data_IF_955858262690
#
_entry.id   IF_955858262690
#
_cell.length_a   1.000
_cell.length_b   1.000
_cell.length_c   1.000
_cell.angle_alpha   90.00
_cell.angle_beta   90.00
_cell.angle_gamma   90.00
#
_symmetry.space_group_name_H-M   'P 1'
#
loop_
_entity.id
_entity.type
_entity.pdbx_description
1 polymer ?
#
# COMPACT_ATOMS: atom_id res chain seq x y z
N UNK A 1 -17.30 -47.13 -6.36
CA UNK A 1 -18.01 -46.73 -5.94
C UNK A 1 -19.30 -46.32 -4.49
N UNK A 2 -19.58 -45.43 -3.83
CA UNK A 2 -20.61 -44.30 -4.87
C UNK A 2 -20.40 -42.95 -4.52
N UNK A 3 -20.98 -42.09 -6.33
CA UNK A 3 -21.05 -40.72 -6.37
C UNK A 3 -22.41 -40.11 -5.40
N UNK A 4 -22.51 -39.32 -4.66
CA UNK A 4 -23.24 -38.77 -3.95
C UNK A 4 -23.53 -37.17 -5.05
N UNK A 5 -24.02 -37.10 -5.85
CA UNK A 5 -25.06 -36.20 -6.62
C UNK A 5 -26.20 -35.36 -5.40
N UNK A 6 -25.76 -34.09 -5.27
CA UNK A 6 -27.06 -32.97 -4.89
C UNK A 6 -27.43 -31.81 -5.50
N UNK A 7 -28.08 -31.69 -6.41
CA UNK A 7 -28.87 -30.60 -7.19
C UNK A 7 -30.07 -30.39 -6.45
N UNK A 8 -30.12 -29.57 -5.89
CA UNK A 8 -31.58 -29.47 -5.41
C UNK A 8 -31.86 -27.56 -6.15
N UNK A 9 -31.91 -27.45 -6.89
CA UNK A 9 -33.36 -26.05 -7.41
C UNK A 9 -34.57 -26.05 -6.82
N UNK A 10 -34.91 -24.38 -5.87
CA UNK A 10 -36.12 -23.94 -5.70
C UNK A 10 -35.94 -22.80 -6.50
N UNK A 11 -37.10 -22.59 -7.11
CA UNK A 11 -37.98 -21.50 -8.13
C UNK A 11 -38.93 -20.98 -6.99
N UNK A 12 -39.34 -20.06 -7.64
CA UNK A 12 -39.67 -18.92 -6.37
C UNK A 12 -41.72 -18.33 -6.63
N UNK A 13 -41.49 -17.81 -5.85
CA UNK A 13 -43.19 -16.92 -5.55
C UNK A 13 -43.31 -15.46 -5.79
N UNK A 14 -44.02 -15.36 -6.97
CA UNK A 14 -44.97 -14.05 -6.91
C UNK A 14 -45.92 -13.74 -6.19
N UNK A 15 -46.63 -12.50 -6.19
CA UNK A 15 -47.67 -11.71 -5.64
C UNK A 15 -47.44 -10.20 -5.46
N UNK A 16 -47.67 -9.36 -6.30
CA UNK A 16 -48.88 -8.37 -6.38
C UNK A 16 -49.83 -7.97 -5.67
N UNK A 17 -49.85 -6.88 -4.96
CA UNK A 17 -50.54 -5.90 -6.21
C UNK A 17 -50.97 -4.55 -5.47
N UNK A 18 -50.98 -3.30 -6.15
CA UNK A 18 -51.99 -2.03 -6.60
C UNK A 18 -52.44 -1.48 -5.40
N UNK A 19 -52.37 -0.33 -4.90
CA UNK A 19 -53.28 0.71 -5.32
C UNK A 19 -52.66 2.42 -5.48
N UNK A 20 -52.87 2.97 -6.40
CA UNK A 20 -53.29 4.44 -6.52
C UNK A 20 -54.47 5.37 -5.29
N UNK A 21 -53.61 6.41 -5.59
CA UNK A 21 -54.38 7.59 -5.38
C UNK A 21 -54.72 8.77 -5.65
N UNK A 22 -54.96 9.38 -6.58
CA UNK A 22 -54.38 11.15 -7.40
C UNK A 22 -54.44 11.88 -6.42
N UNK A 23 -53.93 13.15 -6.89
CA UNK A 23 -54.68 14.33 -7.24
C UNK A 23 -54.68 15.63 -6.00
N UNK A 24 -53.59 16.39 -6.11
CA UNK A 24 -53.62 17.99 -6.56
C UNK A 24 -52.77 18.54 -6.50
N UNK A 25 -53.48 19.37 -7.97
CA UNK A 25 -52.71 20.97 -8.52
C UNK A 25 -52.43 21.97 -7.13
N UNK A 26 -51.57 22.89 -6.95
CA UNK A 26 -51.97 24.40 -7.09
C UNK A 26 -50.61 24.87 -7.51
N UNK A 27 -50.59 25.94 -8.68
CA UNK A 27 -49.74 26.90 -8.93
C UNK A 27 -49.34 27.36 -7.71
N UNK A 28 -47.99 28.54 -7.99
CA UNK A 28 -47.50 29.11 -7.95
C UNK A 28 -46.31 29.96 -8.59
N UNK A 29 -46.32 30.76 -8.95
CA UNK A 29 -45.70 31.05 -9.50
C UNK A 29 -44.89 32.71 -8.96
N UNK A 30 -43.45 32.43 -8.88
CA UNK A 30 -42.66 33.46 -8.58
C UNK A 30 -40.81 33.31 -8.50
N UNK A 31 -40.64 34.22 -9.45
CA UNK A 31 -39.20 34.47 -10.40
C UNK A 31 -38.69 34.85 -8.85
N UNK A 32 -36.99 34.02 -8.57
CA UNK A 32 -36.18 34.05 -8.04
C UNK A 32 -34.85 35.44 -8.77
N UNK A 33 -34.64 36.08 -7.70
CA UNK A 33 -33.69 37.72 -7.65
C UNK A 33 -32.21 36.92 -8.12
N UNK A 34 -31.63 37.12 -9.16
CA UNK A 34 -30.35 37.42 -8.74
C UNK A 34 -29.25 37.87 -7.57
N UNK A 35 -29.09 36.52 -7.19
CA UNK A 35 -27.48 36.72 -6.45
C UNK A 35 -27.55 35.80 -5.45
N UNK A 36 -26.63 34.93 -6.29
CA UNK A 36 -25.78 33.84 -5.59
C UNK A 36 -24.69 33.21 -7.13
N UNK A 37 -23.72 33.87 -7.51
CA UNK A 37 -22.73 33.68 -7.80
C UNK A 37 -21.93 34.04 -7.79
N UNK A 38 -21.45 33.76 -6.77
CA UNK A 38 -19.37 34.58 -6.07
C UNK A 38 -19.39 33.75 -5.12
N UNK A 39 -19.22 32.56 -4.84
CA UNK A 39 -18.43 31.99 -3.50
C UNK A 39 -17.92 30.63 -4.01
N UNK A 40 -17.62 30.11 -5.09
CA UNK A 40 -17.28 28.75 -5.73
C UNK A 40 -16.17 28.97 -6.45
N UNK A 41 -15.17 30.12 -6.70
CA UNK A 41 -14.12 29.96 -7.05
C UNK A 41 -12.59 30.17 -6.37
N UNK A 42 -13.27 30.43 -4.75
CA UNK A 42 -11.83 30.94 -4.36
C UNK A 42 -11.58 29.47 -3.19
N UNK A 43 -12.45 28.32 -3.02
CA UNK A 43 -11.80 26.96 -2.16
C UNK A 43 -11.37 26.36 -3.06
N UNK A 44 -11.66 26.59 -4.35
CA UNK A 44 -11.05 24.89 -5.93
C UNK A 44 -10.04 25.43 -5.61
N UNK A 45 -9.36 26.72 -5.81
CA UNK A 45 -7.97 27.30 -6.46
C UNK A 45 -6.99 26.55 -4.94
N UNK A 46 -7.35 26.96 -3.48
CA UNK A 46 -6.40 26.31 -2.60
C UNK A 46 -6.18 25.25 -2.94
N UNK A 47 -7.53 24.31 -2.96
CA UNK A 47 -7.03 22.90 -2.73
C UNK A 47 -6.06 22.81 -3.99
N UNK A 48 -5.94 23.41 -4.89
CA UNK A 48 -4.75 22.67 -6.00
C UNK A 48 -3.28 23.17 -5.46
N UNK A 49 -3.61 24.44 -5.08
CA UNK A 49 -2.37 24.83 -4.20
C UNK A 49 -1.72 24.27 -3.32
N UNK A 50 -2.49 23.64 -2.26
CA UNK A 50 -1.20 22.57 -1.36
C UNK A 50 -1.18 21.39 -1.58
N UNK A 51 -1.62 20.99 -2.94
CA UNK A 51 -1.45 19.66 -3.60
C UNK A 51 0.24 19.65 -4.23
N UNK A 52 0.76 20.72 -4.63
CA UNK A 52 1.92 20.84 -5.84
C UNK A 52 3.33 21.16 -4.93
N UNK A 53 3.22 21.09 -3.58
CA UNK A 53 4.40 21.14 -2.94
C UNK A 53 5.01 19.96 -2.88
N UNK A 54 6.62 19.91 -3.42
CA UNK A 54 7.40 18.89 -4.36
C UNK A 54 7.59 18.13 -2.32
N UNK A 55 7.26 16.93 -2.23
CA UNK A 55 7.80 16.02 -0.89
C UNK A 55 9.05 16.80 -0.39
N UNK A 56 9.00 16.82 0.71
CA UNK A 56 10.32 17.18 1.47
C UNK A 56 11.25 16.01 0.96
N UNK A 57 12.43 16.24 0.72
CA UNK A 57 13.70 15.38 0.65
C UNK A 57 14.24 14.35 1.25
N UNK A 58 13.36 13.29 1.42
CA UNK A 58 14.26 12.30 3.25
C UNK A 58 15.32 11.69 2.90
N UNK A 59 15.38 11.21 1.52
CA UNK A 59 16.45 10.27 1.20
C UNK A 59 17.66 10.74 -0.10
N UNK A 60 17.83 12.61 0.22
CA UNK A 60 18.88 12.93 -0.97
C UNK A 60 20.05 12.37 -0.70
N UNK A 61 20.35 12.39 0.95
CA UNK A 61 21.88 12.17 1.19
C UNK A 61 22.25 10.58 1.47
N UNK A 62 21.58 9.57 0.61
CA UNK A 62 21.73 8.28 0.74
C UNK A 62 22.20 7.70 -0.66
N UNK A 63 23.27 6.91 -0.69
CA UNK A 63 23.90 6.90 -1.70
C UNK A 63 22.98 5.45 -1.86
N UNK A 64 22.21 5.44 -3.20
CA UNK A 64 21.47 4.00 -3.93
C UNK A 64 22.79 3.28 -5.13
N UNK A 65 23.98 3.55 -5.21
CA UNK A 65 24.57 3.18 -6.41
C UNK A 65 24.52 1.09 -6.70
N UNK A 66 24.69 0.89 -5.26
CA UNK A 66 24.24 -0.23 -4.48
C UNK A 66 23.36 -1.08 -4.33
N UNK A 67 22.08 -0.11 -3.84
CA UNK A 67 20.97 -0.94 -3.60
C UNK A 67 20.37 -0.98 -4.12
N UNK A 68 19.36 -0.93 -5.22
CA UNK A 68 19.14 -2.16 -6.36
C UNK A 68 19.51 -3.11 -6.92
N UNK A 69 19.06 -3.74 -7.02
CA UNK A 69 20.20 -5.42 -7.80
C UNK A 69 19.82 -5.62 -9.40
N UNK A 70 20.66 -5.46 -9.89
CA UNK A 70 20.35 -5.48 -11.16
C UNK A 70 19.50 -6.38 -12.21
N UNK A 71 18.88 -6.05 -12.47
CA UNK A 71 17.47 -6.94 -13.15
C UNK A 71 17.75 -7.20 -14.66
N UNK A 72 17.39 -8.75 -14.57
CA UNK A 72 17.47 -9.45 -15.91
C UNK A 72 16.31 -9.13 -16.66
N UNK A 73 15.90 -9.12 -17.75
CA UNK A 73 14.39 -8.82 -18.67
C UNK A 73 13.84 -10.43 -18.14
N UNK A 74 14.27 -11.53 -17.55
CA UNK A 74 12.97 -12.18 -16.77
C UNK A 74 12.34 -11.92 -15.81
N UNK A 75 12.77 -10.53 -15.11
CA UNK A 75 13.14 -10.00 -14.01
C UNK A 75 12.07 -8.63 -13.81
N UNK A 76 11.90 -8.22 -15.22
CA UNK A 76 10.89 -7.37 -15.31
C UNK A 76 9.70 -6.79 -14.46
N UNK A 77 9.01 -8.13 -14.16
CA UNK A 77 7.65 -8.08 -13.16
C UNK A 77 7.79 -7.44 -11.91
N UNK A 78 9.26 -6.95 -11.51
CA UNK A 78 9.32 -6.45 -10.10
C UNK A 78 9.40 -4.77 -10.29
N UNK A 79 10.04 -4.24 -11.74
CA UNK A 79 10.15 -2.99 -12.08
C UNK A 79 9.15 -2.28 -12.90
N UNK A 80 8.88 -1.16 -12.02
CA UNK A 80 7.48 -0.37 -13.04
C UNK A 80 8.15 1.15 -13.58
N UNK A 81 7.80 1.89 -14.66
CA UNK A 81 7.61 2.94 -15.19
C UNK A 81 7.91 3.84 -13.73
N UNK A 82 8.56 4.68 -13.66
CA UNK A 82 8.90 6.35 -12.94
C UNK A 82 7.14 6.43 -12.95
N UNK A 83 6.45 6.54 -11.21
CA UNK A 83 5.12 6.81 -11.72
C UNK A 83 5.20 8.84 -11.37
N UNK A 84 3.83 9.02 -12.36
CA UNK A 84 4.04 10.50 -12.46
C UNK A 84 2.72 10.42 -11.33
N UNK A 85 3.01 11.82 -10.83
CA UNK A 85 1.77 12.76 -10.06
C UNK A 85 0.04 12.00 -10.08
N UNK A 86 0.02 11.71 -10.95
CA UNK A 86 -1.67 11.40 -11.31
C UNK A 86 -1.97 9.81 -10.88
N UNK A 87 -0.45 8.77 -11.69
CA UNK A 87 -0.51 7.04 -11.19
C UNK A 87 -0.33 7.16 -9.31
N UNK A 88 0.47 8.04 -8.95
CA UNK A 88 0.26 7.90 -7.50
C UNK A 88 -0.57 8.34 -6.51
N UNK A 89 -2.07 9.73 -6.98
CA UNK A 89 -2.46 9.39 -6.14
C UNK A 89 -3.78 8.65 -6.53
N UNK A 90 -3.91 8.09 -8.07
CA UNK A 90 -4.93 7.04 -8.36
C UNK A 90 -4.55 5.55 -7.60
N UNK A 91 -3.40 5.37 -7.48
CA UNK A 91 -2.83 4.28 -5.96
C UNK A 91 -3.04 4.46 -4.63
N UNK A 92 -3.11 5.79 -4.48
CA UNK A 92 -4.14 6.36 -3.38
C UNK A 92 -4.83 6.17 -2.62
N UNK A 93 -5.97 6.34 -3.94
CA UNK A 93 -7.17 6.25 -3.81
C UNK A 93 -7.50 4.78 -3.88
N UNK A 94 -6.91 4.39 -4.56
CA UNK A 94 -7.31 2.58 -4.64
C UNK A 94 -7.31 1.70 -3.19
N UNK A 95 -6.08 2.41 -2.61
CA UNK A 95 -5.48 1.70 -1.56
C UNK A 95 -5.97 2.31 -0.29
N UNK A 96 -6.47 3.59 -0.37
CA UNK A 96 -7.39 4.46 0.85
C UNK A 96 -6.37 4.79 1.95
N UNK A 97 -5.02 4.72 1.32
CA UNK A 97 -3.86 5.71 2.14
C UNK A 97 -3.18 6.57 1.49
N UNK A 98 -2.89 7.62 2.05
CA UNK A 98 -1.80 8.35 1.41
C UNK A 98 -0.06 7.71 1.31
N UNK A 99 0.56 7.22 0.57
CA UNK A 99 1.84 6.89 0.80
C UNK A 99 2.60 7.76 1.24
N UNK A 100 3.69 7.24 2.24
CA UNK A 100 4.62 8.75 2.78
C UNK A 100 5.44 9.00 1.82
N UNK A 101 6.18 10.12 2.17
CA UNK A 101 6.75 11.07 1.52
C UNK A 101 8.17 10.47 0.75
N UNK A 102 8.95 10.03 1.55
CA UNK A 102 10.18 8.94 1.49
C UNK A 102 9.82 7.81 0.69
N UNK A 103 8.86 7.10 0.67
CA UNK A 103 8.09 6.10 -0.13
C UNK A 103 8.13 6.36 -1.67
N UNK A 104 7.05 7.87 -1.96
CA UNK A 104 6.96 8.65 -3.11
C UNK A 104 8.43 8.47 -3.72
N UNK A 105 9.39 9.63 -2.83
CA UNK A 105 10.63 9.88 -3.15
C UNK A 105 11.48 8.36 -3.88
N UNK A 106 11.45 7.49 -3.09
CA UNK A 106 12.25 6.43 -3.73
C UNK A 106 11.77 5.79 -5.09
N UNK A 107 10.17 5.97 -5.03
CA UNK A 107 9.81 4.83 -6.12
C UNK A 107 10.01 6.33 -7.58
N UNK A 108 10.12 7.70 -7.27
CA UNK A 108 10.43 8.04 -8.68
C UNK A 108 12.06 7.98 -8.96
N UNK A 109 12.62 7.88 -8.08
CA UNK A 109 14.05 7.58 -8.43
C UNK A 109 14.29 6.05 -9.54
N UNK A 110 13.43 5.00 -8.73
CA UNK A 110 13.23 3.73 -8.90
C UNK A 110 12.31 2.84 -8.68
N UNK A 111 11.22 2.83 -9.72
CA UNK A 111 9.76 2.11 -9.14
C UNK A 111 9.86 1.03 -8.73
N UNK A 112 10.06 0.24 -7.91
CA UNK A 112 10.74 -1.19 -7.39
C UNK A 112 11.03 -1.54 -7.65
N UNK A 113 11.00 -2.87 -7.07
CA UNK A 113 12.28 -3.79 -7.53
C UNK A 113 13.06 -4.69 -6.61
N UNK A 114 14.01 -5.83 -7.14
CA UNK A 114 15.06 -6.56 -6.25
C UNK A 114 16.10 -5.94 -5.60
N UNK A 115 16.36 -6.02 -4.12
CA UNK A 115 17.86 -5.46 -3.88
C UNK A 115 18.84 -6.16 -3.55
N UNK A 116 19.45 -5.58 -3.35
CA UNK A 116 21.41 -5.69 -2.95
C UNK A 116 21.41 -5.46 -1.22
N UNK A 117 20.88 -4.61 -1.17
CA UNK A 117 20.45 -4.24 0.17
C UNK A 117 19.24 -4.62 0.94
N UNK A 118 19.66 -6.19 1.49
CA UNK A 118 18.08 -6.94 1.51
C UNK A 118 18.20 -7.08 3.19
N UNK A 119 19.24 -7.23 3.66
CA UNK A 119 19.16 -7.75 5.18
C UNK A 119 19.02 -6.15 6.54
N UNK A 120 18.04 -6.32 6.65
CA UNK A 120 17.09 -5.54 7.86
C UNK A 120 17.48 -6.10 9.29
N UNK A 121 18.60 -5.23 9.88
CA UNK A 121 18.39 -5.80 11.50
C UNK A 121 16.97 -5.87 12.52
N UNK A 122 16.98 -6.66 13.07
CA UNK A 122 15.99 -7.02 14.09
C UNK A 122 16.15 -7.77 15.17
N UNK A 123 15.21 -7.33 16.42
CA UNK A 123 15.11 -7.40 17.36
C UNK A 123 14.57 -8.67 17.88
N UNK A 124 14.38 -9.92 17.65
CA UNK A 124 13.26 -10.88 17.76
C UNK A 124 13.24 -11.11 19.44
N UNK A 125 12.01 -11.39 20.18
CA UNK A 125 11.79 -12.06 21.32
C UNK A 125 13.10 -13.23 21.78
N UNK A 126 13.59 -13.61 22.71
CA UNK A 126 14.69 -14.73 22.58
C UNK A 126 14.55 -16.20 22.01
N UNK A 127 13.60 -16.27 21.23
CA UNK A 127 13.35 -17.89 20.88
C UNK A 127 13.72 -17.59 19.31
N UNK A 128 13.70 -16.67 18.71
CA UNK A 128 14.01 -16.62 17.49
C UNK A 128 15.56 -16.11 17.16
N UNK A 129 16.08 -17.83 16.50
CA UNK A 129 18.03 -17.40 16.09
C UNK A 129 18.48 -16.16 15.25
N UNK A 130 17.20 -15.19 14.51
CA UNK A 130 17.52 -14.54 13.59
C UNK A 130 17.89 -13.11 13.94
N UNK A 131 19.15 -12.74 13.81
CA UNK A 131 19.04 -10.97 14.06
C UNK A 131 18.89 -10.31 13.03
N UNK A 132 18.55 -10.82 11.45
CA UNK A 132 18.67 -9.90 10.18
C UNK A 132 17.07 -10.90 9.81
N UNK A 133 16.31 -9.94 9.40
CA UNK A 133 15.45 -10.68 8.10
C UNK A 133 15.87 -9.80 6.23
N UNK A 134 15.45 -11.07 5.46
CA UNK A 134 16.20 -10.82 4.34
C UNK A 134 14.77 -10.15 3.43
N UNK A 135 14.78 -9.04 3.08
CA UNK A 135 13.99 -8.44 2.01
C UNK A 135 13.90 -8.91 0.80
N UNK A 136 13.14 -9.34 -0.42
CA UNK A 136 13.66 -9.61 -1.24
C UNK A 136 13.20 -8.91 -2.56
N UNK A 137 11.89 -7.69 -2.47
CA UNK A 137 12.08 -6.62 -3.28
C UNK A 137 10.92 -5.80 -2.34
N UNK A 138 11.06 -4.90 -3.25
CA UNK A 138 9.91 -3.21 -2.60
C UNK A 138 8.95 -3.50 -3.61
N UNK A 139 7.74 -2.92 -3.39
CA UNK A 139 6.26 -2.89 -4.78
C UNK A 139 6.68 -1.56 -5.10
N UNK A 140 6.66 -1.61 -6.22
CA UNK A 140 6.35 -0.34 -7.28
C UNK A 140 5.04 0.36 -7.09
N UNK A 141 4.92 1.91 -7.27
CA UNK A 141 4.06 2.28 -7.77
C UNK A 141 2.98 2.27 -8.89
N UNK A 142 2.70 1.01 -9.01
CA UNK A 142 2.22 0.93 -10.50
C UNK A 142 0.53 -0.33 -10.21
N UNK A 143 -0.18 -0.65 -11.26
CA UNK A 143 -1.19 -1.44 -11.15
C UNK A 143 -0.86 -2.53 -12.55
N UNK A 144 -0.21 -2.50 -13.62
CA UNK A 144 -0.13 -3.59 -14.44
C UNK A 144 1.30 -4.29 -14.08
N UNK A 145 2.45 -3.68 -13.56
CA UNK A 145 3.50 -4.59 -13.02
C UNK A 145 2.88 -5.57 -12.63
N UNK A 146 3.49 -6.86 -12.09
CA UNK A 146 2.27 -8.00 -11.37
C UNK A 146 2.85 -7.55 -9.92
N UNK A 147 4.60 -7.46 -9.71
CA UNK A 147 4.89 -7.02 -7.84
C UNK A 147 4.91 -5.44 -8.16
N UNK A 148 3.83 -4.89 -8.11
CA UNK A 148 3.46 -3.38 -7.74
C UNK A 148 2.40 -2.95 -7.14
N UNK A 149 1.87 -2.11 -6.14
CA UNK A 149 1.57 -2.03 -5.10
C UNK A 149 -0.01 -2.69 -5.40
N UNK A 150 -1.08 -2.20 -6.61
CA UNK A 150 -1.93 -2.48 -6.99
C UNK A 150 -2.03 -3.88 -7.79
N UNK A 151 -1.13 -3.64 -8.35
CA UNK A 151 -0.48 -5.33 -9.09
C UNK A 151 -0.99 -6.38 -8.83
N UNK A 152 -1.37 -7.88 -9.64
CA UNK A 152 -1.59 -9.11 -9.27
C UNK A 152 -1.25 -9.60 -8.04
N UNK A 153 0.00 -9.34 -7.88
CA UNK A 153 0.78 -9.83 -6.36
C UNK A 153 0.95 -8.53 -5.61
N UNK A 154 0.30 -7.82 -5.53
CA UNK A 154 0.47 -6.46 -4.62
C UNK A 154 -0.20 -6.21 -3.26
N UNK A 155 -0.65 -4.87 -2.52
CA UNK A 155 -0.91 -4.89 -1.40
C UNK A 155 -2.18 -6.14 -1.40
N UNK A 156 -3.20 -5.99 -2.05
CA UNK A 156 -4.12 -6.27 -1.03
C UNK A 156 -4.04 -7.76 -1.79
N UNK A 157 -3.40 -8.67 -2.29
CA UNK A 157 -3.20 -10.01 -2.35
C UNK A 157 -2.51 -10.46 -1.19
N UNK A 158 -1.41 -9.89 -0.95
CA UNK A 158 -0.60 -9.80 -0.24
C UNK A 158 -1.53 -9.90 1.06
N UNK A 159 -2.18 -9.26 1.50
CA UNK A 159 -2.92 -9.20 3.12
C UNK A 159 -4.63 -9.70 2.37
N UNK A 160 -4.42 -10.61 1.48
CA UNK A 160 -5.73 -10.99 1.59
C UNK A 160 -5.51 -12.66 2.63
N UNK A 161 -6.44 -12.69 2.92
CA UNK A 161 -6.81 -13.94 4.70
C UNK A 161 -6.17 -13.55 5.80
N UNK A 162 -5.69 -12.03 5.77
CA UNK A 162 -4.92 -11.75 6.81
C UNK A 162 -6.04 -10.53 8.02
N UNK A 163 -7.38 -11.17 7.46
CA UNK A 163 -8.19 -10.19 8.66
C UNK A 163 -8.45 -8.74 8.60
N UNK A 164 -7.86 -8.42 10.16
CA UNK A 164 -8.01 -6.64 9.80
C UNK A 164 -6.73 -5.99 9.49
N UNK A 165 -6.04 -6.92 8.99
CA UNK A 165 -4.88 -6.54 8.20
C UNK A 165 -4.99 -5.66 6.80
N UNK A 166 -5.98 -6.09 6.21
CA UNK A 166 -6.63 -5.11 5.22
C UNK A 166 -6.73 -3.67 5.28
N UNK A 167 -7.19 -3.65 6.50
CA UNK A 167 -7.73 -2.07 6.77
C UNK A 167 -6.63 -1.67 7.25
N UNK A 168 -5.64 -2.26 7.38
CA UNK A 168 -4.59 -1.74 8.84
C UNK A 168 -3.43 -0.84 8.12
N UNK A 169 -3.39 -0.96 6.63
CA UNK A 169 -2.05 -0.65 6.18
C UNK A 169 -1.84 -1.00 4.35
N UNK A 170 -0.70 -0.69 4.10
CA UNK A 170 -0.38 -1.30 2.97
C UNK A 170 1.11 -2.37 3.10
N UNK A 171 0.93 -3.54 2.04
CA UNK A 171 1.62 -4.72 2.04
C UNK A 171 2.77 -3.43 1.05
N UNK A 172 3.92 -3.85 1.25
CA UNK A 172 4.93 -2.86 0.74
C UNK A 172 6.51 -3.54 -0.36
N UNK A 173 6.54 -5.05 0.81
CA UNK A 173 7.54 -5.62 0.23
C UNK A 173 7.41 -7.21 1.05
N UNK A 174 7.97 -8.13 0.82
CA UNK A 174 8.23 -9.82 0.93
C UNK A 174 9.16 -10.09 1.42
N UNK A 175 9.65 -10.91 2.51
CA UNK A 175 10.96 -11.36 3.10
C UNK A 175 10.72 -12.75 3.30
N UNK A 176 11.65 -13.43 2.98
CA UNK A 176 12.34 -14.75 2.77
C UNK A 176 12.66 -15.56 4.00
N UNK A 177 13.70 -15.08 5.16
CA UNK A 177 13.69 -15.30 5.88
C UNK A 177 13.72 -14.67 7.07
N UNK A 178 13.84 -14.71 8.61
CA UNK A 178 13.70 -16.22 8.60
C UNK A 178 12.45 -17.16 8.29
N UNK A 179 10.91 -16.80 8.06
CA UNK A 179 10.28 -17.02 7.41
C UNK A 179 9.84 -16.25 6.59
N UNK A 180 8.74 -16.89 5.46
CA UNK A 180 7.66 -16.09 4.85
C UNK A 180 7.36 -15.10 5.44
N UNK A 181 6.92 -13.67 5.37
CA UNK A 181 6.65 -12.39 5.99
C UNK A 181 6.40 -11.75 5.05
N UNK A 182 5.61 -10.90 5.32
CA UNK A 182 5.16 -9.82 4.89
C UNK A 182 5.29 -8.26 5.30
N UNK A 183 6.12 -6.87 5.31
CA UNK A 183 6.39 -5.88 5.84
C UNK A 183 4.88 -4.72 5.31
N UNK A 184 4.75 -4.10 6.15
CA UNK A 184 3.10 -3.53 5.98
C UNK A 184 3.80 -1.68 5.96
N UNK A 185 3.30 -1.24 5.43
CA UNK A 185 2.62 0.71 6.30
C UNK A 185 2.02 0.35 6.87
N UNK A 186 2.10 0.75 8.27
CA UNK A 186 0.92 0.17 9.09
C UNK A 186 0.55 1.58 9.66
N UNK A 187 -0.63 2.02 9.68
CA UNK A 187 -1.41 3.33 9.26
C UNK A 187 -2.47 3.24 10.60
N UNK A 188 -2.35 2.04 11.86
CA UNK A 188 -3.54 1.76 12.85
C UNK A 188 -3.30 2.97 13.84
N UNK A 189 -1.88 3.70 13.93
CA UNK A 189 -1.64 4.69 14.67
C UNK A 189 -1.75 6.13 14.45
N UNK A 190 -1.62 6.40 13.10
CA UNK A 190 -1.61 7.48 12.89
C UNK A 190 -2.67 7.96 11.88
N UNK A 191 -3.52 6.90 11.15
CA UNK A 191 -4.32 7.34 10.49
C UNK A 191 -4.06 7.14 9.04
N UNK A 192 -4.92 7.37 7.80
CA UNK A 192 -4.53 6.86 7.04
C UNK A 192 -3.81 7.66 5.80
N UNK A 193 -3.67 9.30 6.75
CA UNK A 193 -2.94 10.84 5.64
C UNK A 193 -1.91 11.01 6.94
N UNK A 194 -1.35 9.84 7.36
CA UNK A 194 -0.31 10.14 8.86
C UNK A 194 0.92 9.01 8.27
N UNK A 195 1.85 9.61 8.56
CA UNK A 195 2.96 8.77 8.51
C UNK A 195 3.21 7.29 9.50
N UNK A 196 3.19 6.35 8.59
CA UNK A 196 3.23 4.88 9.25
C UNK A 196 4.08 4.54 9.56
N UNK A 197 4.44 3.81 10.48
CA UNK A 197 5.39 2.80 11.11
C UNK A 197 5.79 1.48 10.31
N UNK A 198 7.39 0.98 9.93
CA UNK A 198 7.10 -0.35 9.51
C UNK A 198 6.66 -1.79 10.07
N UNK A 199 5.81 -2.19 10.12
CA UNK A 199 5.69 -3.84 10.39
C UNK A 199 5.74 -5.06 10.07
N UNK A 200 6.24 -6.23 10.31
CA UNK A 200 6.72 -7.35 10.26
C UNK A 200 5.94 -7.98 10.84
N UNK A 201 5.15 -8.71 9.67
CA UNK A 201 3.92 -9.55 9.76
C UNK A 201 4.45 -11.28 9.25
N UNK A 202 4.57 -12.06 10.58
CA UNK A 202 5.12 -13.64 10.11
C UNK A 202 3.71 -14.15 9.35
N UNK A 203 4.13 -14.68 8.10
CA UNK A 203 2.35 -15.32 7.21
C UNK A 203 2.07 -16.56 8.19
N UNK A 204 2.84 -17.12 9.08
CA UNK A 204 2.74 -18.28 9.73
C UNK A 204 2.09 -18.29 10.77
N UNK A 205 2.56 -17.79 11.37
CA UNK A 205 1.72 -17.06 12.97
C UNK A 205 1.22 -16.51 13.07
N UNK A 206 1.27 -15.42 12.45
CA UNK A 206 0.57 -14.41 12.35
C UNK A 206 1.08 -12.92 13.39
N UNK A 207 2.08 -13.48 14.16
CA UNK A 207 2.56 -12.16 14.65
C UNK A 207 3.80 -11.16 14.02
N UNK A 208 3.13 -9.65 14.95
CA UNK A 208 3.35 -8.76 14.42
C UNK A 208 4.63 -8.37 14.87
N UNK A 209 5.30 -7.25 14.37
CA UNK A 209 6.34 -6.60 14.94
C UNK A 209 7.20 -5.37 14.43
N UNK A 210 6.49 -4.10 15.34
CA UNK A 210 6.75 -2.54 14.38
C UNK A 210 8.59 -3.29 14.47
N UNK A 211 9.42 -2.95 13.14
CA UNK A 211 10.52 -2.59 13.00
C UNK A 211 11.39 -1.60 12.46
N UNK A 212 10.59 -0.65 12.73
CA UNK A 212 11.09 0.65 12.25
C UNK A 212 9.82 1.95 12.26
N UNK A 213 10.16 3.36 12.78
CA UNK A 213 9.72 3.90 13.39
C UNK A 213 8.60 4.73 11.99
N UNK A 214 8.97 4.78 10.63
CA UNK A 214 8.40 4.82 9.41
C UNK A 214 9.44 4.28 8.38
N UNK A 215 9.06 4.22 6.77
CA UNK A 215 9.30 4.04 6.02
C UNK A 215 10.92 4.82 5.89
N UNK A 216 11.34 6.17 5.88
CA UNK A 216 12.85 6.72 5.34
C UNK A 216 13.65 5.47 6.42
N UNK A 217 13.61 5.43 8.01
CA UNK A 217 14.57 4.86 9.31
C UNK A 217 14.55 3.39 8.42
N UNK A 218 13.80 3.35 8.09
CA UNK A 218 13.47 1.58 7.45
C UNK A 218 14.75 1.03 6.32
N UNK A 219 14.71 2.01 5.09
CA UNK A 219 15.42 2.69 3.95
C UNK A 219 16.89 2.39 4.62
N UNK A 220 16.71 3.41 4.98
CA UNK A 220 18.20 3.74 6.33
C UNK A 220 18.84 2.64 6.32
N UNK A 221 18.26 1.39 6.90
CA UNK A 221 18.38 0.55 8.12
C UNK A 221 18.96 -0.73 6.94
N UNK A 222 18.90 -0.80 5.78
CA UNK A 222 18.90 -2.32 5.21
C UNK A 222 20.47 -1.72 4.24
N UNK A 223 20.91 -3.07 4.65
CA UNK A 223 22.20 -3.77 4.98
C UNK A 223 22.89 -4.42 3.80
N UNK A 224 24.19 -4.60 3.03
CA UNK A 224 24.37 -5.66 2.06
C UNK A 224 24.62 -6.94 3.01
N UNK A 225 24.87 -7.91 2.47
CA UNK A 225 25.00 -9.00 3.07
C UNK A 225 26.40 -8.98 3.98
N UNK A 226 27.20 -8.49 3.36
CA UNK A 226 28.46 -8.37 3.90
C UNK A 226 28.54 -7.86 5.22
N UNK A 227 27.98 -6.88 5.23
CA UNK A 227 27.74 -5.42 6.13
C UNK A 227 26.78 -6.33 7.87
N UNK A 228 25.76 -7.30 6.64
CA UNK A 228 24.90 -8.19 7.80
C UNK A 228 25.84 -8.80 8.88
N UNK A 229 26.64 -10.19 8.02
CA UNK A 229 27.56 -10.72 8.61
C UNK A 229 29.00 -9.90 9.29
N UNK A 230 29.13 -8.93 9.13
CA UNK A 230 30.02 -8.08 9.86
C UNK A 230 30.45 -8.22 11.16
N UNK A 231 28.86 -8.02 11.41
CA UNK A 231 28.13 -7.44 12.70
C UNK A 231 27.80 -8.72 13.38
N UNK A 232 27.66 -9.12 12.98
CA UNK A 232 27.69 -10.82 14.00
C UNK A 232 28.72 -11.61 14.49
N UNK A 233 30.12 -11.37 14.16
CA UNK A 233 31.82 -11.34 14.59
C UNK A 233 31.89 -10.89 15.81
N UNK A 234 30.71 -9.30 16.35
CA UNK A 234 31.35 -9.14 17.28
C UNK A 234 30.64 -8.92 18.82
N UNK A 235 30.05 -9.95 19.17
CA UNK A 235 29.15 -10.12 19.78
C UNK A 235 29.53 -11.12 21.09
#
# INVERSE_FOLDING_TARGET
MPIFNWFKKKKPAETEETEMIQTSEADNTEAPSEETALSVTEETLVADEILDSEPEAHLTDMDFSDFWHDIKESERRYEAARPDLRLIRSVQDELGFVLPDAYVELMKMHNGGMLNRCWYPINFPAETYADYIQVTHLLGIDREIAYSLCGRFGSKFLLEDKGSLESAGIAFANCISPSRAILILDYRTCGSDGEPCVTYINSQTHEETVIAPNFEIFIRGLKTSLEALGQSEGK
#
